data_IF_608589060122
#
_entry.id   IF_608589060122
#
_cell.length_a   1.000
_cell.length_b   1.000
_cell.length_c   1.000
_cell.angle_alpha   90.00
_cell.angle_beta   90.00
_cell.angle_gamma   90.00
#
_symmetry.space_group_name_H-M   'P 1'
#
loop_
_entity.id
_entity.type
_entity.pdbx_description
1 polymer ?
#
# COMPACT_ATOMS: atom_id res chain seq x y z
N UNK A 1 -15.59 -15.52 0.07
CA UNK A 1 -14.25 -15.48 1.24
C UNK A 1 -13.07 -14.54 0.15
N UNK A 2 -12.93 -13.08 0.88
CA UNK A 2 -12.01 -12.08 0.17
C UNK A 2 -10.97 -13.15 -0.14
N UNK A 3 -10.03 -13.14 -0.92
CA UNK A 3 -8.61 -13.69 -1.10
C UNK A 3 -7.93 -13.39 -0.08
N UNK A 4 -7.21 -14.20 0.92
CA UNK A 4 -6.11 -13.56 1.75
C UNK A 4 -5.78 -12.09 0.97
N UNK A 5 -5.29 -11.12 1.89
CA UNK A 5 -4.08 -10.64 1.48
C UNK A 5 -2.65 -10.68 0.92
N UNK A 6 -2.66 -10.94 -0.12
CA UNK A 6 -1.03 -11.80 -0.26
C UNK A 6 -0.09 -10.65 0.14
N UNK A 7 1.20 -10.84 0.42
CA UNK A 7 2.29 -10.26 0.34
C UNK A 7 2.32 -9.09 1.91
N UNK A 8 3.20 -8.59 2.19
CA UNK A 8 3.78 -7.39 3.26
C UNK A 8 4.45 -6.08 2.64
N UNK A 9 3.55 -5.20 3.50
CA UNK A 9 3.98 -3.58 3.32
C UNK A 9 4.56 -2.92 4.28
N UNK A 10 5.73 -2.66 4.25
CA UNK A 10 6.48 -1.67 5.13
C UNK A 10 6.07 0.06 5.14
N UNK A 11 5.44 0.11 6.04
CA UNK A 11 4.90 1.44 6.29
C UNK A 11 5.71 2.27 7.14
N UNK A 12 6.06 3.35 7.40
CA UNK A 12 6.24 4.31 8.36
C UNK A 12 5.47 5.26 8.60
N UNK A 13 5.31 5.98 9.73
CA UNK A 13 3.77 6.50 10.46
C UNK A 13 4.41 7.61 11.27
N UNK A 14 4.57 8.54 11.25
CA UNK A 14 4.83 10.08 11.90
C UNK A 14 3.28 11.42 12.23
N UNK A 15 3.75 11.84 12.67
CA UNK A 15 3.23 12.85 12.95
C UNK A 15 3.46 14.29 13.28
N UNK A 16 3.43 15.52 12.33
CA UNK A 16 4.06 16.24 12.78
C UNK A 16 3.26 17.36 13.21
N UNK A 17 3.39 17.65 14.64
CA UNK A 17 2.55 18.85 15.42
C UNK A 17 2.62 20.04 15.12
N UNK A 18 3.71 20.03 14.59
CA UNK A 18 3.98 21.60 14.22
C UNK A 18 2.74 22.56 12.63
N UNK A 19 3.00 21.24 12.12
CA UNK A 19 2.63 21.42 10.91
C UNK A 19 0.99 20.58 10.62
N UNK A 20 0.37 19.90 11.66
CA UNK A 20 -0.61 19.49 12.00
C UNK A 20 -0.89 18.51 10.88
N UNK A 21 0.29 17.81 10.42
CA UNK A 21 0.20 17.07 9.14
C UNK A 21 0.72 15.38 9.88
N UNK A 22 -0.45 14.77 8.98
CA UNK A 22 0.53 13.10 9.24
C UNK A 22 0.91 12.73 8.03
N UNK A 23 2.32 12.32 8.36
CA UNK A 23 3.41 11.73 7.17
C UNK A 23 2.66 10.10 7.42
N UNK A 24 2.70 10.18 5.86
CA UNK A 24 2.84 8.35 5.87
C UNK A 24 3.71 8.07 5.13
N UNK A 25 4.80 7.16 4.98
CA UNK A 25 5.49 6.80 4.07
C UNK A 25 6.04 5.34 3.54
N UNK A 26 5.98 5.01 2.38
CA UNK A 26 5.36 3.59 2.18
C UNK A 26 6.93 3.62 1.82
N UNK A 27 7.33 2.30 2.22
CA UNK A 27 9.13 1.78 2.31
C UNK A 27 9.19 1.06 1.01
N UNK A 28 8.75 -0.39 1.85
CA UNK A 28 8.83 -1.43 0.81
C UNK A 28 7.79 -2.33 0.74
N UNK A 29 7.63 -3.45 -0.52
CA UNK A 29 6.50 -4.20 -0.12
C UNK A 29 7.46 -5.33 -0.55
N UNK A 30 7.13 -6.87 -0.19
CA UNK A 30 7.47 -8.06 0.14
C UNK A 30 6.72 -8.85 -0.31
N UNK A 31 6.73 -10.73 -0.75
CA UNK A 31 5.92 -11.45 -0.96
C UNK A 31 4.21 -11.14 -1.89
N UNK A 32 5.14 -9.95 -2.89
CA UNK A 32 3.94 -9.93 -3.46
C UNK A 32 3.11 -10.84 -4.47
N UNK A 33 1.66 -11.38 -3.98
CA UNK A 33 1.62 -11.85 -5.57
C UNK A 33 1.42 -11.83 -6.73
N UNK A 34 2.26 -12.50 -7.69
CA UNK A 34 2.05 -12.49 -9.37
C UNK A 34 0.60 -12.23 -9.24
N UNK A 35 0.43 -11.02 -10.51
CA UNK A 35 -1.00 -11.39 -11.38
C UNK A 35 -0.83 -12.05 -12.70
N UNK A 36 -1.77 -13.38 -12.41
CA UNK A 36 -1.46 -14.45 -13.53
C UNK A 36 -2.29 -14.20 -14.79
N UNK A 37 -2.89 -12.66 -14.59
CA UNK A 37 -3.78 -12.42 -15.64
C UNK A 37 -3.47 -11.34 -17.33
N UNK A 38 -2.13 -11.31 -16.87
CA UNK A 38 -1.02 -10.47 -17.81
C UNK A 38 -0.54 -10.97 -19.31
N UNK A 39 -1.51 -10.80 -20.20
CA UNK A 39 -0.53 -11.08 -21.56
C UNK A 39 -0.04 -10.15 -21.98
N UNK A 40 0.36 -9.10 -21.68
CA UNK A 40 1.82 -8.14 -21.91
C UNK A 40 2.10 -7.57 -20.34
N UNK A 41 2.90 -8.27 -19.89
CA UNK A 41 3.86 -8.40 -18.84
C UNK A 41 3.06 -8.01 -17.32
N UNK A 42 4.16 -8.26 -16.46
CA UNK A 42 3.42 -7.99 -15.07
C UNK A 42 2.99 -6.14 -14.64
N UNK A 43 1.29 -5.96 -14.42
CA UNK A 43 1.69 -4.60 -14.33
C UNK A 43 3.05 -4.22 -13.09
N UNK A 44 3.04 -2.89 -12.66
CA UNK A 44 3.67 -2.36 -12.41
C UNK A 44 2.89 -2.08 -11.02
N UNK A 45 3.35 -2.90 -9.31
CA UNK A 45 3.14 -2.94 -8.23
C UNK A 45 2.87 -1.13 -7.65
N UNK A 46 1.73 -1.13 -7.75
CA UNK A 46 1.36 0.61 -6.91
C UNK A 46 0.11 0.25 -5.53
N UNK A 47 0.51 1.38 -4.54
CA UNK A 47 -0.46 1.61 -2.90
C UNK A 47 -1.41 2.84 -3.36
N UNK A 48 -2.54 2.35 -3.12
CA UNK A 48 -3.49 3.32 -2.73
C UNK A 48 -3.61 3.59 -1.17
N UNK A 49 -3.58 4.92 -0.86
CA UNK A 49 -3.70 5.38 0.62
C UNK A 49 -4.88 6.04 0.79
N UNK A 50 -5.56 5.57 1.77
CA UNK A 50 -7.12 6.05 2.41
C UNK A 50 -7.57 6.42 3.86
N UNK A 51 -7.65 7.83 3.89
CA UNK A 51 -7.70 7.93 5.95
C UNK A 51 -8.98 7.84 6.08
N UNK A 52 -8.82 7.24 6.90
CA UNK A 52 -10.55 6.76 7.48
C UNK A 52 -11.34 7.94 8.77
N UNK A 53 -12.47 7.76 9.10
CA UNK A 53 -13.51 7.46 8.16
C UNK A 53 -13.49 8.26 6.69
N UNK A 54 -13.62 7.68 5.34
CA UNK A 54 -13.59 8.47 4.47
C UNK A 54 -15.19 7.99 3.73
N UNK A 55 -15.62 9.35 3.55
CA UNK A 55 -17.17 8.96 3.11
C UNK A 55 -16.99 8.94 1.45
#
# INVERSE_FOLDING_TARGET
MRDPVSGKLQVQLWYDQDKSHLIVTVVSAHDLRFRDTATYGPPEAFVCLRLYPFR
#
